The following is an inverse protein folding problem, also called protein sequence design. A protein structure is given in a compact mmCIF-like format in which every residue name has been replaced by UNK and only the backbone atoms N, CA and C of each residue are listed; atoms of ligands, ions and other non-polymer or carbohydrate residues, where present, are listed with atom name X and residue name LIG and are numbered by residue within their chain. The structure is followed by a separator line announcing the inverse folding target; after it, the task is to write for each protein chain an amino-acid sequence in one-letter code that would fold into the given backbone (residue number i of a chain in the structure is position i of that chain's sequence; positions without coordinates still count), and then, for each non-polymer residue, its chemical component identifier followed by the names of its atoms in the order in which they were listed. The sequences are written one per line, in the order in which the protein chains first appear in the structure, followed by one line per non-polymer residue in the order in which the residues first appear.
data_IF_891241791456
#
_entry.id   IF_891241791456
#
_cell.length_a   1.000
_cell.length_b   1.000
_cell.length_c   1.000
_cell.angle_alpha   90.00
_cell.angle_beta   90.00
_cell.angle_gamma   90.00
#
_symmetry.space_group_name_H-M   'P 1'
#
loop_
_entity.id
_entity.type
_entity.pdbx_description
1 polymer ?
#
# COMPACT_ATOMS: atom_id res chain seq x y z
N UNK A 1 16.91 5.84 -18.73
CA UNK A 1 15.49 6.72 -19.19
C UNK A 1 15.87 7.65 -20.05
N UNK A 2 14.93 8.38 -20.70
CA UNK A 2 14.70 9.49 -21.15
C UNK A 2 13.55 10.24 -20.95
N UNK A 3 13.91 11.94 -20.95
CA UNK A 3 12.36 12.84 -21.47
C UNK A 3 11.26 12.26 -21.60
N UNK A 4 11.24 11.77 -23.19
CA UNK A 4 10.40 11.41 -23.76
C UNK A 4 9.93 9.87 -22.71
N UNK A 5 10.49 9.12 -22.52
CA UNK A 5 9.72 8.06 -21.57
C UNK A 5 8.61 8.33 -20.24
N UNK A 6 9.60 9.67 -19.64
CA UNK A 6 8.77 10.30 -18.38
C UNK A 6 7.63 11.15 -18.95
N UNK A 7 7.48 11.60 -20.72
CA UNK A 7 6.45 12.60 -20.48
C UNK A 7 5.23 11.15 -21.02
N UNK A 8 5.47 10.02 -21.55
CA UNK A 8 4.59 8.45 -21.69
C UNK A 8 4.26 8.50 -20.88
N UNK A 9 4.88 8.16 -19.47
CA UNK A 9 4.46 7.76 -18.49
C UNK A 9 3.37 9.03 -18.03
N UNK A 10 3.70 10.37 -17.78
CA UNK A 10 2.76 11.43 -17.26
C UNK A 10 2.00 11.70 -17.88
N UNK A 11 1.57 11.66 -19.63
CA UNK A 11 0.86 11.19 -20.20
C UNK A 11 -0.52 10.17 -20.35
N UNK A 12 0.01 9.01 -19.69
CA UNK A 12 -0.38 7.70 -19.18
C UNK A 12 -0.86 7.94 -17.53
N UNK A 13 -0.38 8.14 -16.82
CA UNK A 13 -1.00 8.43 -15.46
C UNK A 13 -1.81 9.26 -15.50
N UNK A 14 -1.93 10.09 -16.30
CA UNK A 14 -3.27 10.93 -16.97
C UNK A 14 -4.78 9.81 -16.85
N UNK A 15 -4.16 9.00 -17.77
CA UNK A 15 -5.30 8.47 -17.80
C UNK A 15 -6.17 7.12 -16.92
N UNK A 16 -5.46 6.88 -15.82
CA UNK A 16 -5.95 6.61 -14.62
C UNK A 16 -7.32 7.23 -13.93
N UNK A 17 -6.64 8.78 -13.53
CA UNK A 17 -8.19 9.51 -13.33
C UNK A 17 -8.96 9.56 -14.37
N UNK A 18 -9.09 9.44 -15.59
CA UNK A 18 -10.12 9.51 -16.88
C UNK A 18 -10.59 8.57 -16.93
N UNK A 19 -10.37 7.00 -16.27
CA UNK A 19 -11.08 5.90 -16.21
C UNK A 19 -11.84 5.69 -15.05
N UNK A 20 -11.59 6.66 -13.93
CA UNK A 20 -12.03 6.82 -12.81
C UNK A 20 -12.98 7.74 -12.94
N UNK A 21 -13.26 8.86 -14.09
CA UNK A 21 -14.52 9.67 -13.97
C UNK A 21 -15.60 9.01 -13.82
N UNK A 22 -16.00 8.04 -14.55
CA UNK A 22 -17.07 7.61 -14.59
C UNK A 22 -18.01 7.21 -13.44
N UNK A 23 -18.61 7.53 -12.80
CA UNK A 23 -18.81 7.44 -11.00
C UNK A 23 -19.87 5.85 -11.35
N UNK A 24 -20.18 5.84 -12.65
CA UNK A 24 -20.58 4.60 -12.28
C UNK A 24 -20.18 3.11 -12.20
N UNK A 25 -18.79 3.40 -12.44
CA UNK A 25 -17.85 2.36 -12.56
C UNK A 25 -17.03 1.68 -11.18
N UNK A 26 -17.08 3.05 -10.09
CA UNK A 26 -16.33 3.18 -9.20
C UNK A 26 -14.88 2.03 -9.20
N UNK A 27 -14.20 2.84 -10.70
CA UNK A 27 -12.68 2.25 -10.62
C UNK A 27 -11.71 3.21 -9.68
N UNK A 28 -10.81 2.26 -8.98
CA UNK A 28 -9.81 3.07 -8.16
C UNK A 28 -9.16 3.81 -9.80
N UNK A 29 -8.56 5.19 -9.54
CA UNK A 29 -7.14 5.50 -10.38
C UNK A 29 -6.13 4.34 -9.92
N UNK A 30 -5.62 4.07 -9.51
CA UNK A 30 -4.67 2.56 -9.54
C UNK A 30 -4.70 1.72 -10.32
N UNK A 31 -5.65 1.37 -10.55
CA UNK A 31 -6.15 0.34 -11.58
C UNK A 31 -6.06 0.85 -12.87
N UNK A 32 -6.35 1.84 -13.00
CA UNK A 32 -5.74 2.36 -14.73
C UNK A 32 -4.78 2.38 -15.03
N UNK A 33 -3.58 2.94 -13.77
CA UNK A 33 -2.41 3.13 -14.28
C UNK A 33 -1.37 1.70 -13.79
N UNK A 34 -2.03 0.93 -13.45
CA UNK A 34 -1.36 -0.85 -13.10
C UNK A 34 -1.77 -1.26 -14.53
N UNK A 35 -2.89 -1.17 -15.13
CA UNK A 35 -3.47 -1.51 -16.46
C UNK A 35 -2.58 -0.45 -17.68
N UNK A 36 -2.40 0.12 -17.66
CA UNK A 36 -1.39 1.04 -18.75
C UNK A 36 -0.46 0.61 -18.56
N UNK A 37 0.39 0.49 -17.47
CA UNK A 37 1.57 0.09 -17.25
C UNK A 37 1.78 -1.41 -17.96
N UNK A 38 1.21 -2.62 -17.37
CA UNK A 38 1.11 -3.87 -18.17
C UNK A 38 0.74 -3.65 -19.90
N UNK A 39 -0.18 -2.60 -20.36
CA UNK A 39 0.13 -2.77 -21.94
C UNK A 39 1.27 -1.80 -22.59
N UNK A 40 1.99 -1.03 -21.78
CA UNK A 40 2.98 -0.54 -22.31
C UNK A 40 4.57 -1.43 -22.10
N UNK A 41 3.92 -2.32 -20.96
CA UNK A 41 5.74 -3.20 -20.54
C UNK A 41 5.54 -4.58 -21.52
N UNK A 42 6.62 -5.85 -21.38
CA UNK A 42 6.59 -6.71 -21.82
C UNK A 42 5.61 -7.29 -22.26
N UNK A 43 4.34 -7.92 -20.97
CA UNK A 43 3.10 -7.86 -21.35
C UNK A 43 2.43 -7.52 -23.41
N UNK A 44 2.09 -6.15 -23.24
CA UNK A 44 1.62 -5.33 -24.32
C UNK A 44 2.59 -5.43 -25.24
N UNK A 45 3.18 -4.13 -25.29
CA UNK A 45 3.66 -2.83 -26.44
C UNK A 45 5.09 -3.46 -26.43
N UNK A 46 5.73 -3.64 -25.40
CA UNK A 46 7.25 -3.61 -24.85
C UNK A 46 7.65 -2.20 -25.43
N UNK A 47 7.32 -1.44 -24.61
CA UNK A 47 7.49 0.32 -25.17
C UNK A 47 8.32 1.22 -23.93
N UNK A 48 7.89 0.52 -22.58
CA UNK A 48 8.35 0.89 -21.16
C UNK A 48 9.61 0.13 -20.93
N UNK A 49 10.78 0.36 -20.77
CA UNK A 49 11.83 -0.42 -20.21
C UNK A 49 11.88 -0.42 -18.66
N UNK A 50 10.87 -1.52 -18.10
CA UNK A 50 10.93 -1.25 -16.27
C UNK A 50 12.11 -2.05 -15.83
N UNK A 51 12.71 -2.45 -16.75
CA UNK A 51 14.61 -2.52 -16.27
C UNK A 51 15.21 -1.90 -16.11
N UNK A 52 15.05 -0.27 -16.93
CA UNK A 52 16.01 0.58 -16.36
C UNK A 52 16.39 0.90 -14.72
N UNK A 53 17.51 1.26 -14.69
CA UNK A 53 17.83 1.44 -13.27
C UNK A 53 17.15 2.81 -12.82
N UNK A 54 16.94 3.98 -13.52
CA UNK A 54 16.92 5.28 -13.54
C UNK A 54 15.22 5.18 -13.02
N UNK A 55 14.76 4.22 -13.73
CA UNK A 55 13.09 4.71 -13.93
C UNK A 55 12.70 3.79 -12.20
N UNK A 56 13.58 2.18 -12.16
CA UNK A 56 13.54 1.71 -11.13
C UNK A 56 13.44 2.60 -10.12
N UNK A 57 14.75 3.25 -9.75
CA UNK A 57 14.88 3.97 -8.69
C UNK A 57 13.99 4.99 -8.39
N UNK A 58 13.38 5.95 -9.54
CA UNK A 58 12.30 6.93 -9.38
C UNK A 58 10.84 6.21 -8.59
N UNK A 59 11.02 5.01 -9.63
CA UNK A 59 9.85 4.19 -8.94
C UNK A 59 9.94 3.70 -7.61
N UNK A 60 10.94 3.25 -7.01
CA UNK A 60 10.93 2.86 -5.63
C UNK A 60 11.10 4.06 -4.72
N UNK A 61 11.40 5.66 -5.26
CA UNK A 61 10.93 6.55 -4.43
C UNK A 61 9.32 6.61 -4.62
N UNK A 62 8.57 6.50 -5.55
CA UNK A 62 7.32 6.37 -5.39
C UNK A 62 6.85 5.61 -4.56
N UNK A 63 7.41 5.09 -4.80
CA UNK A 63 6.59 3.59 -3.40
C UNK A 63 7.25 3.87 -2.26
N UNK A 64 8.22 4.64 -1.69
CA UNK A 64 8.52 4.60 -0.09
C UNK A 64 7.20 6.12 0.39
N UNK A 65 6.92 6.82 -0.71
CA UNK A 65 6.20 7.84 -0.71
C UNK A 65 4.31 7.50 -0.70
N UNK A 66 4.41 6.45 -1.64
CA UNK A 66 2.51 6.09 -1.39
C UNK A 66 2.90 5.63 0.13
N UNK A 67 3.53 4.27 0.87
CA UNK A 67 3.62 4.06 1.71
C UNK A 67 3.80 4.79 3.00
N UNK A 68 4.42 5.80 2.85
CA UNK A 68 4.51 6.90 3.92
C UNK A 68 3.12 7.84 3.86
N UNK A 69 2.21 7.99 2.83
CA UNK A 69 0.99 8.04 3.05
C UNK A 69 -0.01 7.35 3.12
N UNK A 70 0.34 6.14 2.64
CA UNK A 70 -0.47 5.13 3.51
C UNK A 70 -0.47 4.94 4.98
N UNK A 71 0.81 4.72 5.89
CA UNK A 71 0.90 4.75 7.17
C UNK A 71 0.46 6.32 7.75
N UNK A 72 0.62 7.06 7.14
CA UNK A 72 0.14 8.93 7.67
C UNK A 72 -1.16 8.65 8.02
N UNK A 73 -1.97 7.54 7.45
CA UNK A 73 -3.93 8.23 7.52
C UNK A 73 -4.08 7.04 7.98
N UNK A 74 -3.35 6.63 8.58
CA UNK A 74 -3.81 5.26 9.71
C UNK A 74 -4.48 6.27 10.93
N UNK A 75 -5.61 5.72 11.28
CA UNK A 75 -6.26 6.94 12.44
C UNK A 75 -6.58 5.99 13.52
N UNK A 76 -4.88 5.93 14.21
CA UNK A 76 -4.46 5.80 15.27
C UNK A 76 -5.15 6.56 16.69
N UNK A 77 -5.85 8.48 16.11
CA UNK A 77 -5.91 8.77 16.95
C UNK A 77 -7.51 8.49 17.30
N UNK A 78 -8.69 7.61 16.81
CA UNK A 78 -10.18 7.85 17.29
C UNK A 78 -10.06 6.83 17.97
N UNK A 79 -10.47 7.73 18.97
CA UNK A 79 -11.14 6.93 20.37
C UNK A 79 -11.82 5.53 19.94
N UNK A 80 -12.47 5.13 18.80
CA UNK A 80 -13.24 3.83 18.52
C UNK A 80 -12.51 3.07 18.09
N UNK A 81 -11.12 3.41 17.69
CA UNK A 81 -9.97 2.37 17.05
C UNK A 81 -9.69 1.41 18.27
N UNK A 82 -9.74 1.16 19.45
CA UNK A 82 -9.25 0.57 20.58
C UNK A 82 -10.73 -0.48 20.44
N UNK A 83 -11.09 0.01 20.19
CA UNK A 83 -12.62 -1.43 20.25
C UNK A 83 -12.15 -2.04 18.52
N UNK A 84 -12.28 -1.01 17.45
CA UNK A 84 -11.98 -1.59 16.10
C UNK A 84 -10.56 -2.41 16.09
N UNK A 85 -9.65 -2.31 16.77
CA UNK A 85 -8.33 -2.57 16.84
C UNK A 85 -8.22 -4.27 17.46
N UNK A 86 -9.28 -4.82 18.63
CA UNK A 86 -9.11 -5.76 19.09
C UNK A 86 -10.08 -6.83 17.54
N UNK A 87 -11.03 -6.47 17.59
CA UNK A 87 -11.62 -7.15 16.25
C UNK A 87 -10.93 -7.02 14.91
N UNK A 88 -9.75 -6.00 14.59
CA UNK A 88 -9.08 -6.09 13.01
C UNK A 88 -7.92 -7.04 13.41
N UNK A 89 -6.85 -6.81 14.64
CA UNK A 89 -6.21 -8.30 14.49
C UNK A 89 -6.96 -9.80 14.99
N UNK A 90 -7.76 -9.65 15.59
CA UNK A 90 -8.36 -11.18 15.89
C UNK A 90 -9.17 -11.69 14.27
N UNK A 91 -9.33 -10.62 13.35
CA UNK A 91 -9.79 -11.08 12.02
C UNK A 91 -8.28 -11.13 11.34
N UNK A 92 -7.36 -10.53 11.40
CA UNK A 92 -5.78 -10.41 11.02
C UNK A 92 -5.17 -11.92 11.22
N UNK A 93 -4.89 -12.27 12.10
CA UNK A 93 -4.76 -13.38 13.05
C UNK A 93 -5.68 -14.77 12.24
N UNK A 94 -6.87 -14.84 12.13
CA UNK A 94 -8.21 -15.92 11.45
C UNK A 94 -7.40 -15.62 10.03
N UNK A 95 -7.60 -14.72 9.39
CA UNK A 95 -7.26 -14.85 8.22
C UNK A 95 -5.48 -15.38 7.52
N UNK A 96 -4.74 -15.39 8.69
CA UNK A 96 -3.52 -15.91 8.44
C UNK A 96 -3.36 -17.07 8.90
N UNK A 97 -4.26 -17.87 9.66
CA UNK A 97 -4.64 -19.35 9.84
C UNK A 97 -4.97 -19.71 8.61
N UNK A 98 -6.30 -19.31 8.07
CA UNK A 98 -6.41 -19.54 6.92
C UNK A 98 -5.77 -19.70 6.17
N UNK A 99 -4.79 -18.83 5.46
CA UNK A 99 -4.09 -18.65 4.48
C UNK A 99 -2.46 -19.82 4.74
N UNK A 100 -2.57 -19.85 6.01
CA UNK A 100 -1.65 -20.77 6.49
C UNK A 100 -1.73 -22.55 5.60
N UNK A 101 -3.84 -22.87 6.37
CA UNK A 101 -3.72 -23.98 5.93
C UNK A 101 -3.83 -23.90 3.96
N UNK A 102 -4.25 -23.28 3.18
CA UNK A 102 -4.48 -23.04 1.98
C UNK A 102 -2.74 -23.06 1.50
N UNK A 103 -2.13 -22.46 2.15
CA UNK A 103 -0.64 -21.95 1.47
C UNK A 103 -0.31 -23.48 2.26
N UNK A 104 -0.24 -24.41 2.47
CA UNK A 104 0.12 -25.97 2.67
C UNK A 104 -0.30 -26.56 1.44
N UNK A 105 -2.08 -26.59 1.36
CA UNK A 105 -2.43 -27.24 0.32
C UNK A 105 -2.00 -26.63 -1.14
N UNK A 106 -2.21 -25.51 -1.54
CA UNK A 106 -1.58 -25.13 -2.49
C UNK A 106 -0.05 -25.48 -2.62
N UNK A 107 1.02 -25.38 -1.93
CA UNK A 107 2.17 -25.76 -2.25
C UNK A 107 2.55 -27.38 -2.19
N UNK A 108 1.74 -28.05 -1.95
CA UNK A 108 1.69 -29.33 -2.11
C UNK A 108 0.88 -30.09 -3.51
N UNK A 109 0.08 -29.25 -3.89
CA UNK A 109 -0.83 -29.61 -5.08
C UNK A 109 0.45 -29.00 -6.55
N UNK A 110 0.83 -27.80 -6.32
CA UNK A 110 2.20 -27.39 -6.99
C UNK A 110 3.49 -28.62 -6.95
N UNK A 111 3.34 -28.51 -6.24
CA UNK A 111 4.89 -29.03 -5.61
C UNK A 111 6.23 -28.24 -5.84
N UNK A 112 5.49 -27.15 -5.10
CA UNK A 112 6.97 -26.00 -5.09
C UNK A 112 7.75 -25.78 -3.79
N UNK A 113 7.19 -26.22 -2.54
CA UNK A 113 7.85 -26.15 -1.33
C UNK A 113 7.55 -24.70 -0.91
N UNK A 114 7.16 -23.94 -1.13
CA UNK A 114 6.85 -22.92 -1.18
C UNK A 114 5.56 -22.14 -0.09
N UNK A 115 5.29 -23.32 0.67
CA UNK A 115 3.83 -22.81 1.62
C UNK A 115 3.88 -21.81 2.77
N UNK A 116 5.18 -21.79 2.84
CA UNK A 116 5.12 -20.48 3.95
C UNK A 116 4.84 -19.11 2.94
N UNK A 117 5.55 -19.20 2.22
CA UNK A 117 5.44 -17.71 1.09
C UNK A 117 4.00 -17.25 0.80
N UNK A 118 3.43 -19.23 0.30
CA UNK A 118 2.16 -18.92 -0.45
C UNK A 118 1.08 -18.03 1.06
N UNK A 119 1.14 -18.83 2.08
CA UNK A 119 0.92 -18.05 3.49
C UNK A 119 0.76 -16.50 3.55
N UNK A 120 1.75 -16.28 3.62
CA UNK A 120 2.21 -14.96 3.41
C UNK A 120 1.65 -14.47 2.68
N UNK A 121 1.66 -14.67 1.41
CA UNK A 121 1.07 -13.66 0.25
C UNK A 121 -0.72 -13.67 0.38
N UNK A 122 -1.46 -14.92 0.85
CA UNK A 122 -2.37 -15.01 0.88
C UNK A 122 -2.73 -14.36 2.12
N UNK A 123 -2.29 -13.97 3.47
CA UNK A 123 -2.23 -13.68 4.63
C UNK A 123 -2.24 -11.79 4.50
N UNK A 124 -1.76 -11.76 3.22
CA UNK A 124 -1.39 -9.94 3.31
C UNK A 124 -2.48 -9.57 2.95
N UNK A 125 -2.33 -7.99 3.04
CA UNK A 125 -3.55 -6.78 2.90
C UNK A 125 -2.65 -5.50 2.37
N UNK A 126 -3.08 -4.88 1.36
CA UNK A 126 -2.65 -3.66 1.01
C UNK A 126 -3.50 -2.65 1.63
N UNK A 127 -2.75 -1.76 2.29
CA UNK A 127 -2.91 -0.30 3.05
C UNK A 127 -3.32 0.85 1.74
N UNK A 128 -1.76 0.31 1.07
CA UNK A 128 -1.62 1.04 -0.33
C UNK A 128 -2.65 1.14 -1.69
N UNK A 129 -3.48 0.22 -1.57
CA UNK A 129 -4.54 -0.32 -2.56
C UNK A 129 -6.13 0.51 -1.92
N UNK A 130 -6.14 -0.20 -0.44
CA UNK A 130 -7.36 -0.25 0.04
C UNK A 130 -7.80 1.32 0.74
N UNK A 131 -6.75 2.07 1.15
CA UNK A 131 -7.11 3.42 1.15
C UNK A 131 -7.73 4.28 0.44
N UNK A 132 -6.89 4.38 -0.57
CA UNK A 132 -7.72 4.97 -1.90
C UNK A 132 -9.11 4.41 -2.47
N UNK A 133 -9.09 3.33 -2.20
CA UNK A 133 -9.98 2.59 -2.66
C UNK A 133 -11.54 3.45 -1.48
N UNK A 134 -11.56 2.99 -0.47
CA UNK A 134 -12.17 3.50 0.95
C UNK A 134 -12.20 4.98 0.44
N UNK A 135 -11.59 5.80 0.42
CA UNK A 135 -11.13 7.28 0.62
C UNK A 135 -12.36 7.86 -1.11
N UNK A 136 -11.93 7.04 -2.23
CA UNK A 136 -12.39 7.30 -3.66
C UNK A 136 -13.64 7.19 -3.79
N UNK A 137 -14.50 6.40 -3.22
CA UNK A 137 -15.78 5.48 -2.70
C UNK A 137 -16.23 5.75 -1.02
N UNK A 138 -15.39 7.00 -0.55
CA UNK A 138 -15.98 7.58 0.56
C UNK A 138 -16.89 6.47 1.55
N UNK A 139 -16.06 5.22 1.26
CA UNK A 139 -16.12 4.24 2.78
C UNK A 139 -16.39 4.89 3.92
N UNK A 140 -17.28 4.22 4.78
CA UNK A 140 -17.29 4.66 6.34
C UNK A 140 -18.05 3.71 6.95
N UNK A 141 -18.61 3.54 8.16
CA UNK A 141 -19.49 3.23 9.68
C UNK A 141 -18.50 2.32 10.35
N UNK A 142 -18.98 1.44 10.94
CA UNK A 142 -18.22 0.73 11.78
C UNK A 142 -17.50 -0.92 10.94
N UNK A 143 -18.00 -1.20 10.38
CA UNK A 143 -17.00 -2.42 9.19
C UNK A 143 -16.25 -1.73 8.33
N UNK A 144 -15.95 -0.13 8.11
CA UNK A 144 -14.54 0.47 7.31
C UNK A 144 -13.90 0.46 8.54
N UNK A 145 -14.01 1.07 9.67
CA UNK A 145 -13.52 1.29 10.90
C UNK A 145 -12.47 0.60 11.83
N UNK A 146 -13.04 -1.16 11.28
CA UNK A 146 -12.41 -2.51 11.60
C UNK A 146 -11.64 -2.95 10.63
N UNK A 147 -12.33 -2.72 9.03
CA UNK A 147 -11.04 -2.98 8.28
C UNK A 147 -9.87 -2.51 8.42
N UNK A 148 -9.42 -0.84 9.11
CA UNK A 148 -8.10 -0.61 8.56
C UNK A 148 -7.16 -0.82 9.35
N UNK A 149 -7.54 -0.77 10.95
CA UNK A 149 -6.64 -1.64 11.65
C UNK A 149 -6.26 -3.30 11.63
N UNK A 150 -7.32 -4.23 10.87
CA UNK A 150 -7.09 -5.57 10.24
C UNK A 150 -6.06 -5.52 8.96
N UNK A 151 -6.23 -4.26 8.22
CA UNK A 151 -5.48 -4.25 7.07
C UNK A 151 -3.88 -3.85 7.75
N UNK A 152 -3.96 -2.75 8.58
CA UNK A 152 -2.74 -2.23 8.62
C UNK A 152 -1.57 -3.15 9.43
N UNK A 153 -2.33 -3.92 10.67
CA UNK A 153 -1.79 -5.62 11.10
C UNK A 153 -1.08 -6.43 10.23
N UNK A 154 -2.15 -6.45 9.24
CA UNK A 154 -1.56 -7.64 8.19
C UNK A 154 -0.31 -6.83 7.31
N UNK A 155 -0.39 -5.71 6.96
CA UNK A 155 0.54 -5.41 5.74
C UNK A 155 2.00 -5.42 7.05
N UNK A 156 1.59 -4.56 8.00
CA UNK A 156 3.09 -4.50 8.59
C UNK A 156 3.44 -6.02 8.98
N UNK A 157 2.46 -7.08 9.43
CA UNK A 157 2.86 -8.11 9.85
C UNK A 157 3.50 -9.22 8.19
N UNK A 158 3.34 -8.89 7.52
CA UNK A 158 3.31 -9.81 6.47
C UNK A 158 4.75 -9.01 5.82
N UNK A 159 4.95 -7.96 6.02
CA UNK A 159 6.33 -7.00 5.40
C UNK A 159 7.32 -7.82 6.14
N UNK A 160 7.43 -7.76 7.57
CA UNK A 160 8.19 -7.99 8.70
C UNK A 160 8.95 -9.25 8.70
N UNK A 161 7.51 -10.62 8.03
CA UNK A 161 7.78 -11.42 8.03
C UNK A 161 8.54 -12.24 6.54
N UNK A 162 8.03 -11.37 5.66
CA UNK A 162 8.56 -12.23 4.13
C UNK A 162 10.00 -11.83 4.05
N UNK A 163 11.09 -10.86 4.60
CA UNK A 163 12.34 -11.50 4.50
C UNK A 163 12.65 -13.09 5.56
N UNK A 164 12.09 -13.45 6.35
CA UNK A 164 12.26 -14.56 7.22
C UNK A 164 11.85 -15.69 6.40
N UNK A 165 11.01 -15.43 5.79
CA UNK A 165 10.12 -16.43 5.04
C UNK A 165 11.18 -16.97 3.60
N UNK A 166 11.11 -15.78 2.94
CA UNK A 166 11.52 -16.13 1.37
C UNK A 166 13.23 -16.40 1.63
N UNK A 167 14.22 -15.81 2.75
CA UNK A 167 15.68 -16.39 2.89
C UNK A 167 15.78 -16.86 4.40
N UNK A 168 14.92 -17.83 5.05
CA UNK A 168 15.45 -18.61 6.28
C UNK A 168 16.69 -18.13 6.91
N UNK A 169 17.72 -18.47 5.81
CA UNK A 169 19.24 -18.69 6.35
C UNK A 169 19.58 -17.36 6.89
N UNK A 170 18.99 -16.58 6.27
CA UNK A 170 19.22 -14.61 6.84
C UNK A 170 18.61 -14.42 7.33
N UNK A 171 17.55 -14.69 8.28
CA UNK A 171 16.16 -14.03 8.55
C UNK A 171 17.02 -13.46 10.15
N UNK A 172 17.55 -13.92 10.90
CA UNK A 172 18.21 -13.19 12.11
C UNK A 172 18.73 -11.59 11.65
N UNK A 173 19.26 -11.32 10.59
CA UNK A 173 19.58 -10.33 9.86
C UNK A 173 18.52 -9.77 9.18
N UNK A 174 17.48 -10.33 8.47
CA UNK A 174 16.38 -9.51 8.55
C UNK A 174 16.05 -8.48 9.68
N UNK A 175 15.34 -9.87 10.77
CA UNK A 175 14.63 -9.52 11.50
C UNK A 175 15.39 -8.18 12.19
N UNK A 176 17.01 -8.16 12.27
CA UNK A 176 17.34 -6.91 13.07
C UNK A 176 17.40 -5.70 12.10
N UNK A 177 17.23 -5.88 10.63
CA UNK A 177 17.07 -4.76 10.15
C UNK A 177 15.55 -4.23 10.21
N UNK A 178 14.62 -5.12 10.35
CA UNK A 178 12.91 -4.56 10.75
C UNK A 178 13.24 -3.72 11.83
N UNK A 179 13.85 -4.50 12.86
CA UNK A 179 13.96 -4.34 14.25
C UNK A 179 14.76 -2.91 14.10
N UNK A 180 15.96 -2.08 13.35
CA UNK A 180 16.51 -1.30 13.25
C UNK A 180 16.05 -0.15 12.95
N UNK A 181 14.88 -0.67 11.71
CA UNK A 181 13.53 0.46 10.69
C UNK A 181 12.74 1.05 11.46
N UNK A 182 12.39 0.00 12.78
CA UNK A 182 10.67 -0.04 13.81
C UNK A 182 11.74 1.11 14.64
N UNK A 183 12.97 0.60 15.65
CA UNK A 183 13.52 1.61 16.29
C UNK A 183 13.76 3.04 15.40
N UNK A 184 14.16 3.03 14.62
CA UNK A 184 14.43 4.48 14.19
C UNK A 184 13.05 5.86 13.95
N UNK A 185 12.01 4.76 13.79
CA UNK A 185 10.08 5.05 13.44
C UNK A 185 10.10 5.62 14.91
N UNK A 186 10.16 4.56 16.00
CA UNK A 186 10.20 5.00 17.33
C UNK A 186 10.83 6.18 17.62
N UNK A 187 12.05 6.56 17.77
CA UNK A 187 13.08 7.33 17.86
C UNK A 187 12.38 8.66 17.24
N UNK A 188 12.35 8.67 15.69
CA UNK A 188 11.49 9.59 15.30
C UNK A 188 10.10 10.00 16.25
N UNK A 189 9.08 9.23 16.16
CA UNK A 189 7.65 9.57 16.77
C UNK A 189 8.32 10.05 18.25
N UNK A 190 9.25 10.06 19.09
CA UNK A 190 9.81 10.62 20.28
C UNK A 190 10.48 11.94 19.84
N UNK A 191 11.22 12.01 18.93
CA UNK A 191 11.69 12.99 18.05
C UNK A 191 10.58 14.14 18.18
N UNK A 192 9.58 13.66 17.34
CA UNK A 192 8.31 14.72 17.01
C UNK A 192 7.56 15.35 17.87
N UNK A 193 6.99 14.24 18.75
CA UNK A 193 6.13 14.26 19.94
C UNK A 193 6.90 15.24 20.89
N UNK A 194 8.25 15.24 21.05
CA UNK A 194 9.13 16.73 21.92
C UNK A 194 9.23 17.49 21.38
N UNK A 195 9.63 17.86 19.63
CA UNK A 195 9.43 19.02 18.90
C UNK A 195 8.19 19.59 19.44
N UNK A 196 6.76 18.68 19.31
CA UNK A 196 5.07 19.21 19.68
C UNK A 196 4.87 19.90 21.01
N UNK A 197 5.61 18.79 21.82
CA UNK A 197 5.56 19.70 23.16
C UNK A 197 6.10 21.16 23.32
N UNK A 198 7.33 21.01 22.59
CA UNK A 198 8.03 22.20 23.37
C UNK A 198 7.61 23.16 22.26
N UNK A 199 6.65 23.57 21.41
CA UNK A 199 6.22 24.10 20.43
C UNK A 199 7.24 24.74 19.59
N UNK A 200 8.57 23.96 19.22
CA UNK A 200 9.69 23.87 18.54
C UNK A 200 8.93 23.80 16.87
N UNK A 201 8.13 22.88 16.68
CA UNK A 201 7.82 22.67 15.56
C UNK A 201 6.95 23.90 14.98
N UNK A 202 6.12 24.58 15.84
CA UNK A 202 5.19 25.24 15.48
C UNK A 202 5.79 27.08 15.17
N UNK A 203 6.82 26.83 15.35
CA UNK A 203 8.14 28.07 15.36
C UNK A 203 8.95 27.62 13.97
N UNK A 204 9.15 26.65 13.51
CA UNK A 204 9.53 25.90 12.57
C UNK A 204 8.51 26.13 11.46
N UNK A 205 7.74 26.03 11.63
CA UNK A 205 6.47 26.14 10.30
C UNK A 205 6.06 27.36 9.99
N UNK A 206 6.08 28.10 11.05
CA UNK A 206 5.61 29.51 11.32
C UNK A 206 7.05 30.26 10.07
N UNK A 207 8.32 29.76 10.50
CA UNK A 207 9.28 30.38 9.76
C UNK A 207 9.42 29.81 8.59
N UNK A 208 8.84 28.32 8.48
CA UNK A 208 9.26 28.09 7.04
C UNK A 208 8.02 28.87 6.08
N UNK A 209 6.62 29.41 6.52
CA UNK A 209 5.85 29.32 5.64
C UNK A 209 6.08 30.88 5.62
N UNK A 210 6.87 32.18 6.29
CA UNK A 210 7.19 33.17 6.12
C UNK A 210 7.97 33.67 5.16
N UNK A 211 9.07 32.64 5.00
CA UNK A 211 10.23 32.63 3.97
C UNK A 211 10.13 31.42 2.99
N UNK A 212 9.32 30.67 3.13
CA UNK A 212 8.86 29.74 1.88
C UNK A 212 9.58 28.83 1.49
N UNK A 213 10.39 28.26 3.05
CA UNK A 213 11.77 27.60 2.70
C UNK A 213 11.08 26.43 2.42
N UNK A 214 9.90 25.41 2.52
CA UNK A 214 9.52 24.34 2.60
C UNK A 214 10.12 22.97 3.61
N UNK A 215 11.05 23.47 4.77
CA UNK A 215 11.22 23.07 5.72
C UNK A 215 10.81 21.75 6.23
N UNK A 216 9.52 21.93 6.64
CA UNK A 216 8.80 20.45 6.61
C UNK A 216 9.00 19.29 5.53
N UNK A 217 8.66 19.75 4.30
CA UNK A 217 8.77 18.76 3.06
C UNK A 217 10.64 18.22 2.67
N UNK A 218 11.19 19.27 3.07
CA UNK A 218 12.57 18.75 3.02
C UNK A 218 13.22 17.62 3.82
N UNK A 219 12.82 18.20 5.43
CA UNK A 219 13.41 17.63 6.27
C UNK A 219 11.87 15.97 6.40
N UNK A 220 10.87 15.77 6.00
CA UNK A 220 9.93 14.97 5.50
C UNK A 220 10.77 13.74 4.45
N UNK A 221 11.52 14.52 3.39
CA UNK A 221 11.88 14.16 2.33
C UNK A 221 13.32 13.24 3.26
N UNK A 222 14.41 14.20 3.76
CA UNK A 222 15.73 13.49 3.88
C UNK A 222 14.89 12.17 5.47
N UNK A 223 14.62 12.23 6.45
CA UNK A 223 13.78 11.47 6.96
C UNK A 223 13.82 9.98 6.51
N UNK A 224 12.81 10.04 5.14
CA UNK A 224 12.11 9.35 4.17
C UNK A 224 13.17 8.25 3.67
N UNK A 225 14.11 9.13 3.20
CA UNK A 225 15.40 8.67 2.52
C UNK A 225 16.29 8.17 3.35
N UNK A 226 16.68 8.62 4.67
CA UNK A 226 17.27 7.99 5.44
C UNK A 226 16.96 6.68 5.92
N UNK A 227 15.79 6.40 6.71
CA UNK A 227 14.99 5.08 6.74
C UNK A 227 15.48 4.40 5.25
N UNK A 228 14.98 5.00 4.32
CA UNK A 228 14.88 3.81 2.90
C UNK A 228 16.33 3.06 2.80
N UNK A 229 17.80 4.07 3.23
CA UNK A 229 19.10 3.90 2.73
C UNK A 229 18.83 2.86 4.27
N UNK A 230 18.66 2.92 5.08
CA UNK A 230 18.81 2.06 6.22
C UNK A 230 18.01 0.72 5.96
N UNK A 231 16.81 0.92 5.62
CA UNK A 231 16.29 -0.42 4.96
C UNK A 231 17.06 -1.45 3.86
N UNK A 232 17.21 -0.67 3.08
CA UNK A 232 18.16 -0.74 1.27
C UNK A 232 19.68 -1.70 2.47
N UNK A 233 20.28 -1.14 3.17
CA UNK A 233 21.37 -1.68 3.88
C UNK A 233 21.12 -2.90 4.41
N UNK A 234 20.24 -3.24 5.15
CA UNK A 234 19.34 -4.07 5.94
C UNK A 234 18.98 -5.12 5.20
N UNK A 235 18.90 -4.89 4.00
CA UNK A 235 18.15 -6.07 3.05
C UNK A 235 16.43 -6.18 3.26
N UNK A 236 15.91 -4.98 4.06
CA UNK A 236 14.83 -4.84 4.09
C UNK A 236 13.78 -3.99 3.09
N UNK A 237 12.34 -4.22 2.93
CA UNK A 237 11.64 -3.86 1.58
C UNK A 237 11.72 -2.20 2.59
N UNK A 238 11.88 -1.07 1.12
CA UNK A 238 11.44 0.34 1.61
C UNK A 238 10.17 0.55 2.07
N UNK A 239 9.72 -0.07 1.72
CA UNK A 239 7.78 -0.60 2.07
C UNK A 239 7.89 0.01 3.53
N UNK A 240 8.52 -1.06 4.35
CA UNK A 240 8.50 -0.52 6.36
C UNK A 240 8.92 0.53 6.76
N UNK A 241 10.13 1.19 5.76
CA UNK A 241 10.70 2.43 6.07
C UNK A 241 9.49 3.85 5.63
N UNK A 242 8.91 3.17 4.73
CA UNK A 242 7.84 4.62 4.06
C UNK A 242 6.25 4.57 5.17
N UNK A 243 6.20 3.16 5.44
CA UNK A 243 5.24 2.76 5.91
C UNK A 243 5.30 3.27 7.65
N UNK A 244 6.25 2.72 7.97
CA UNK A 244 6.25 3.13 9.62
C UNK A 244 6.94 4.31 10.13
N UNK A 245 7.20 5.36 8.98
CA UNK A 245 7.65 6.62 9.18
C UNK A 245 6.26 7.45 9.21
N UNK A 246 5.43 6.77 7.91
CA UNK A 246 3.94 7.68 7.91
C UNK A 246 3.22 7.30 9.49
N UNK A 247 3.26 6.13 9.67
CA UNK A 247 2.55 5.90 11.14
C UNK A 247 3.39 6.80 12.21
N UNK A 248 4.19 7.40 12.26
CA UNK A 248 4.88 7.86 13.70
C UNK A 248 4.44 9.56 13.49
N UNK A 249 3.97 10.18 11.99
CA UNK A 249 4.12 11.14 11.99
C UNK A 249 2.07 11.30 12.30
N UNK A 250 1.32 10.28 11.60
CA UNK A 250 0.13 10.15 12.18
C UNK A 250 -0.22 9.98 14.12
N UNK A 251 1.00 9.48 14.71
CA UNK A 251 0.98 9.59 16.17
C UNK A 251 0.76 10.91 16.45
N UNK A 252 1.61 11.54 16.00
CA UNK A 252 1.86 13.23 16.64
C UNK A 252 1.11 13.86 15.71
N UNK A 253 0.24 14.09 14.38
CA UNK A 253 -0.20 14.76 13.78
C UNK A 253 0.32 15.51 12.94
N UNK A 254 -0.18 15.09 11.35
CA UNK A 254 0.32 15.52 10.33
C UNK A 254 -0.23 17.01 10.30
N UNK A 255 1.05 17.76 9.84
CA UNK A 255 0.69 19.38 9.74
C UNK A 255 0.06 19.34 8.09
N UNK A 256 -1.42 20.02 7.90
CA UNK A 256 -2.13 20.14 6.95
C UNK A 256 -1.51 20.65 5.36
N UNK A 257 -0.08 21.28 5.44
CA UNK A 257 0.35 22.10 4.68
C UNK A 257 1.58 20.94 4.48
N UNK A 258 1.98 20.38 4.93
CA UNK A 258 2.94 19.31 4.98
C UNK A 258 2.50 17.91 3.88
N UNK A 259 0.92 17.29 4.42
CA UNK A 259 -0.02 16.44 4.63
C UNK A 259 -0.10 16.56 2.83
N UNK A 260 -0.82 18.09 2.09
CA UNK A 260 -1.13 18.87 0.96
C UNK A 260 0.41 18.77 -0.04
N UNK A 261 1.74 18.87 0.88
CA UNK A 261 2.65 18.85 -0.64
C UNK A 261 3.40 17.42 -0.63
N UNK A 262 3.09 16.62 0.06
CA UNK A 262 3.51 14.90 0.21
C UNK A 262 2.36 14.33 -1.07
N UNK A 263 1.08 15.09 -0.01
CA UNK A 263 0.57 14.35 -1.76
C UNK A 263 0.51 14.51 -2.62
N UNK A 264 0.45 16.13 -2.89
CA UNK A 264 0.91 16.53 -4.51
C UNK A 264 2.01 16.10 -5.37
N UNK A 265 3.07 15.66 -4.48
CA UNK A 265 4.31 15.03 -4.74
C UNK A 265 3.88 13.72 -5.05
N UNK A 266 3.03 12.76 -4.00
CA UNK A 266 2.72 11.45 -4.11
C UNK A 266 1.80 11.06 -5.13
N UNK A 267 0.73 11.55 -5.19
CA UNK A 267 -0.66 11.38 -6.45
C UNK A 267 -0.47 12.05 -7.09
N UNK A 268 0.28 12.86 -7.54
CA UNK A 268 0.12 13.96 -9.03
C UNK A 268 1.19 13.13 -10.15
N UNK A 269 2.49 12.69 -9.18
CA UNK A 269 3.84 12.27 -10.38
C UNK A 269 4.36 10.79 -9.70
N UNK A 270 5.16 10.57 -8.45
CA UNK A 270 5.24 9.39 -8.15
C UNK A 270 4.73 8.21 -7.98
N UNK A 271 3.52 8.11 -7.73
CA UNK A 271 2.64 7.19 -6.98
C UNK A 271 2.33 6.76 -8.50
N UNK A 272 1.89 8.00 -9.07
CA UNK A 272 1.35 7.30 -11.20
C UNK A 272 2.76 6.51 -11.51
N UNK A 273 3.59 7.33 -11.28
CA UNK A 273 5.05 6.31 -12.04
C UNK A 273 5.23 5.34 -11.35
N UNK A 274 5.38 4.70 -10.05
CA UNK A 274 5.41 3.64 -9.31
C UNK A 274 4.32 2.38 -10.09
N UNK A 275 3.03 3.36 -9.81
CA UNK A 275 2.05 1.93 -10.61
C UNK A 275 1.99 1.48 -11.94
N UNK A 276 2.41 2.40 -12.74
CA UNK A 276 2.91 2.15 -14.05
C UNK A 276 4.29 1.49 -14.05
N UNK A 277 4.91 1.86 -13.49
CA UNK A 277 6.61 0.88 -13.34
C UNK A 277 6.10 -0.60 -13.01
N UNK A 278 5.06 -0.60 -12.14
CA UNK A 278 4.79 -1.68 -11.29
C UNK A 278 4.44 -2.62 -12.72
N UNK A 279 2.66 -2.34 -13.07
CA UNK A 279 2.65 -2.82 -14.38
C UNK A 279 3.22 -3.47 -15.55
N UNK A 280 4.35 -2.10 -15.93
CA UNK A 280 5.24 -2.59 -17.00
C UNK A 280 6.87 -3.87 -16.14
N UNK A 281 6.34 -4.06 -15.21
CA UNK A 281 7.23 -5.15 -14.61
C UNK A 281 6.52 -6.53 -14.69
N UNK A 282 5.69 -6.07 -14.81
CA UNK A 282 4.81 -7.30 -15.12
C UNK A 282 4.88 -8.46 -15.99
N UNK A 283 6.04 -9.01 -16.70
CA UNK A 283 6.07 -10.07 -17.86
C UNK A 283 4.81 -11.37 -18.11
N UNK A 284 4.10 -11.14 -18.22
CA UNK A 284 2.65 -12.72 -18.36
C UNK A 284 2.92 -12.97 -19.51
N UNK A 285 3.59 -12.98 -20.28
CA UNK A 285 4.15 -13.15 -21.55
C UNK A 285 5.05 -14.89 -21.28
N UNK A 286 5.59 -14.87 -20.08
CA UNK A 286 6.36 -15.90 -19.75
C UNK A 286 5.26 -17.28 -19.05
N UNK A 287 4.02 -16.68 -18.56
CA UNK A 287 3.17 -17.51 -17.59
C UNK A 287 2.63 -18.25 -19.05
N UNK A 288 2.66 -17.95 -20.49
CA UNK A 288 1.97 -18.47 -21.89
C UNK A 288 3.16 -19.84 -22.27
N UNK A 289 4.29 -19.77 -21.50
CA UNK A 289 5.27 -21.13 -21.78
C UNK A 289 4.89 -22.22 -20.40
N UNK A 290 4.06 -21.36 -19.58
CA UNK A 290 4.23 -22.66 -18.04
C UNK A 290 2.70 -22.02 -17.64
N UNK A 291 1.84 -22.63 -18.32
CA UNK A 291 0.40 -23.09 -17.99
C UNK A 291 -0.15 -23.15 -16.52
N UNK A 292 0.67 -24.33 -15.90
CA UNK A 292 0.39 -24.25 -14.61
C UNK A 292 0.54 -23.22 -13.87
N UNK A 293 1.32 -22.63 -14.04
CA UNK A 293 1.72 -21.04 -12.91
C UNK A 293 0.67 -20.35 -13.50
N UNK A 294 -0.19 -20.39 -14.27
CA UNK A 294 -1.07 -19.40 -14.60
C UNK A 294 -2.76 -19.84 -13.56
N UNK A 295 -2.42 -20.99 -13.50
CA UNK A 295 -3.24 -22.02 -12.28
C UNK A 295 -2.73 -21.52 -10.90
N UNK A 296 -1.53 -21.60 -10.51
CA UNK A 296 -1.32 -21.27 -9.70
C UNK A 296 -1.66 -19.89 -9.06
N UNK A 297 -1.35 -18.93 -9.57
CA UNK A 297 -1.76 -17.33 -9.49
C UNK A 297 -3.07 -17.13 -9.48
N UNK A 298 -4.25 -17.80 -10.36
CA UNK A 298 -5.85 -18.13 -9.75
C UNK A 298 -5.41 -18.62 -8.62
N UNK A 299 -4.73 -19.87 -8.28
CA UNK A 299 -5.26 -20.40 -7.15
C UNK A 299 -4.99 -19.18 -5.79
N UNK A 300 -3.70 -18.96 -6.04
CA UNK A 300 -3.28 -17.73 -4.77
C UNK A 300 -3.90 -16.76 -4.81
N UNK A 301 -4.70 -15.96 -5.61
CA UNK A 301 -5.78 -15.14 -5.59
C UNK A 301 -6.74 -15.28 -5.25
N UNK A 302 -7.09 -16.21 -5.51
CA UNK A 302 -8.84 -16.80 -4.96
C UNK A 302 -8.87 -17.29 -3.91
N UNK A 303 -7.54 -17.74 -3.20
CA UNK A 303 -7.58 -18.15 -1.87
C UNK A 303 -7.17 -17.70 -0.87
N UNK A 304 -6.45 -15.99 -1.41
CA UNK A 304 -6.41 -14.81 -0.60
C UNK A 304 -7.71 -14.21 -0.58
N UNK A 305 -9.12 -14.64 -1.41
CA UNK A 305 -9.97 -13.74 -1.26
C UNK A 305 -10.81 -14.50 -0.57
N UNK A 306 -10.52 -15.80 -0.48
CA UNK A 306 -11.63 -17.23 0.32
C UNK A 306 -11.20 -16.37 1.64
N UNK A 307 -9.39 -16.42 2.12
CA UNK A 307 -9.09 -16.71 3.16
C UNK A 307 -9.73 -15.25 4.13
N UNK A 308 -9.80 -14.01 3.15
CA UNK A 308 -10.41 -12.19 4.06
C UNK A 308 -11.80 -13.01 3.77
N UNK A 309 -12.79 -13.49 2.81
CA UNK A 309 -13.84 -13.64 2.81
C UNK A 309 -14.48 -14.75 3.98
N UNK A 310 -13.64 -15.55 3.98
CA UNK A 310 -14.24 -16.01 5.07
C UNK A 310 -14.37 -15.68 6.81
N UNK A 311 -13.72 -14.65 7.12
CA UNK A 311 -13.83 -13.43 8.24
C UNK A 311 -16.10 -13.07 8.36
N UNK A 312 -17.05 -13.32 6.97
CA UNK A 312 -17.88 -13.23 7.66
C UNK A 312 -18.39 -13.95 8.44
N UNK A 313 -17.69 -15.14 8.84
CA UNK A 313 -18.37 -16.03 9.92
C UNK A 313 -17.95 -15.37 11.20
N UNK A 314 -17.14 -14.52 11.27
CA UNK A 314 -16.92 -13.76 12.90
C UNK A 314 -17.56 -12.59 12.44
N UNK A 315 -18.78 -12.33 11.24
CA UNK A 315 -19.20 -11.04 11.18
C UNK A 315 -18.45 -9.75 10.34
N UNK A 316 -17.77 -9.89 9.60
CA UNK A 316 -17.51 -8.76 8.34
C UNK A 316 -18.46 -8.99 7.21
N UNK A 317 -18.54 -7.66 6.52
CA UNK A 317 -19.11 -8.03 5.49
C UNK A 317 -18.44 -8.75 4.49
N UNK A 318 -19.08 -9.17 3.69
CA UNK A 318 -18.56 -10.16 2.28
C UNK A 318 -17.46 -9.01 1.45
N UNK A 319 -18.31 -8.08 1.26
CA UNK A 319 -17.88 -6.92 0.27
C UNK A 319 -16.58 -6.29 1.06
N UNK A 320 -16.41 -5.95 2.12
CA UNK A 320 -15.21 -5.65 3.09
C UNK A 320 -14.60 -6.74 3.28
N UNK A 321 -14.96 -7.88 3.38
CA UNK A 321 -13.72 -8.73 3.24
C UNK A 321 -12.87 -9.02 1.79
N UNK A 322 -13.73 -8.99 0.78
CA UNK A 322 -13.23 -8.81 -0.67
C UNK A 322 -12.23 -7.78 -0.72
N UNK A 323 -12.78 -6.44 -0.08
CA UNK A 323 -11.79 -5.30 -0.33
C UNK A 323 -10.40 -5.72 0.29
N UNK A 324 -10.46 -6.13 1.25
CA UNK A 324 -9.63 -6.50 2.61
C UNK A 324 -8.44 -7.70 1.71
N UNK A 325 -8.84 -8.40 1.04
CA UNK A 325 -7.61 -9.17 0.28
C UNK A 325 -7.36 -8.68 -1.11
N UNK A 326 -7.00 -6.90 -1.07
CA UNK A 326 -6.22 -6.80 -1.93
C UNK A 326 -5.18 -6.46 -1.49
N UNK A 327 -3.73 -7.02 -2.70
CA UNK A 327 -2.23 -7.13 -2.10
C UNK A 327 -1.87 -6.43 -3.25
N UNK A 328 -0.64 -5.91 -2.69
CA UNK A 328 0.59 -5.33 -4.01
C UNK A 328 1.79 -5.34 -3.26
N UNK A 329 2.15 -4.89 -2.27
CA UNK A 329 3.55 -4.59 -1.75
C UNK A 329 4.16 -5.70 -1.70
N UNK A 330 3.55 -6.93 -0.91
CA UNK A 330 4.09 -8.06 -0.62
C UNK A 330 4.17 -8.62 -1.72
N UNK A 331 3.16 -9.56 -2.78
CA UNK A 331 3.80 -9.82 -3.97
C UNK A 331 4.34 -9.32 -4.76
N UNK A 332 4.44 -7.98 -5.04
CA UNK A 332 5.91 -7.38 -5.51
C UNK A 332 7.01 -7.74 -4.88
N UNK A 333 7.46 -7.39 -3.67
CA UNK A 333 8.23 -7.95 -3.23
C UNK A 333 8.74 -9.18 -2.93
N UNK A 334 8.04 -10.15 -2.87
CA UNK A 334 8.68 -11.85 -2.82
C UNK A 334 8.83 -11.82 -4.44
N UNK A 335 8.59 -11.67 -5.12
CA UNK A 335 8.64 -11.66 -6.59
C UNK A 335 9.77 -10.95 -7.05
N UNK A 336 10.78 -10.37 -6.59
CA UNK A 336 11.52 -9.43 -6.90
C UNK A 336 12.78 -10.04 -5.96
N UNK A 337 12.00 -9.93 -4.81
CA UNK A 337 14.06 -10.69 -3.33
C UNK A 337 13.69 -12.04 -3.99
N UNK A 338 13.15 -13.19 -4.07
CA UNK A 338 12.81 -14.03 -4.60
C UNK A 338 13.14 -14.65 -5.71
N UNK A 339 13.57 -14.16 -6.94
CA UNK A 339 14.13 -13.43 -8.38
C UNK A 339 15.89 -13.39 -8.18
N UNK A 340 15.97 -12.76 -7.69
CA UNK A 340 17.16 -12.14 -6.80
C UNK A 340 17.84 -13.32 -6.14
N UNK A 341 17.59 -13.32 -5.46
CA UNK A 341 18.15 -15.40 -4.57
C UNK A 341 17.95 -16.41 -5.48
N UNK A 342 17.24 -16.12 -6.64
CA UNK A 342 16.93 -17.52 -7.32
C UNK A 342 16.06 -18.58 -6.31
N UNK A 343 15.17 -18.16 -5.45
CA UNK A 343 14.66 -19.57 -4.69
C UNK A 343 13.35 -19.69 -5.49
N UNK A 344 13.03 -19.09 -6.14
CA UNK A 344 11.67 -19.24 -7.30
C UNK A 344 11.51 -19.84 -8.21
N UNK A 345 11.02 -20.63 -8.67
CA UNK A 345 11.12 -21.22 -9.93
C UNK A 345 10.65 -20.25 -11.22
N UNK A 346 10.93 -20.90 -12.27
CA UNK A 346 10.86 -20.01 -13.43
C UNK A 346 9.59 -19.84 -13.80
N UNK A 347 8.59 -19.10 -14.01
CA UNK A 347 7.60 -18.55 -14.00
C UNK A 347 6.81 -18.34 -12.69
N UNK A 348 6.77 -18.76 -11.94
CA UNK A 348 6.88 -18.42 -10.49
C UNK A 348 6.14 -16.71 -9.62
N UNK A 349 7.58 -16.32 -9.88
CA UNK A 349 7.29 -14.60 -9.99
C UNK A 349 6.21 -13.94 -11.04
N UNK A 350 5.77 -14.49 -11.64
CA UNK A 350 5.05 -13.53 -12.57
C UNK A 350 3.26 -14.47 -11.73
N UNK A 351 3.38 -15.11 -11.67
CA UNK A 351 2.06 -16.60 -10.66
C UNK A 351 1.80 -15.73 -9.75
N UNK A 352 2.84 -15.12 -8.73
CA UNK A 352 2.57 -14.25 -7.87
C UNK A 352 2.10 -12.80 -7.71
N UNK A 353 2.85 -12.17 -8.44
CA UNK A 353 1.66 -10.92 -9.55
C UNK A 353 0.23 -11.29 -10.20
N UNK A 354 0.08 -12.40 -10.75
CA UNK A 354 -1.74 -12.73 -11.00
C UNK A 354 -2.33 -12.79 -10.22
N UNK A 355 -1.78 -13.74 -9.28
CA UNK A 355 -2.70 -13.94 -7.80
C UNK A 355 -2.81 -12.24 -7.25
N UNK A 356 -1.84 -11.23 -7.08
CA UNK A 356 -2.08 -9.71 -7.11
C UNK A 356 -3.25 -9.25 -7.61
N UNK A 357 -3.10 -9.61 -9.13
CA UNK A 357 -3.87 -8.77 -10.17
C UNK A 357 -5.39 -9.14 -9.83
N UNK A 358 -5.51 -10.66 -9.42
CA UNK A 358 -7.03 -11.25 -9.00
C UNK A 358 -7.45 -10.63 -8.29
N UNK A 359 -6.43 -10.64 -6.71
CA UNK A 359 -6.97 -9.85 -5.87
C UNK A 359 -7.21 -8.98 -5.76
N UNK A 360 -6.32 -7.57 -6.80
CA UNK A 360 -6.75 -5.67 -6.84
C UNK A 360 -8.56 -6.07 -7.54
N UNK A 361 -8.60 -6.78 -8.25
CA UNK A 361 -9.71 -6.74 -9.49
C UNK A 361 -11.34 -6.58 -8.41
N UNK A 362 -10.76 -8.14 -7.86
CA UNK A 362 -11.88 -8.25 -6.96
C UNK A 362 -12.11 -7.23 -5.67
N UNK A 363 -10.96 -7.01 -5.15
CA UNK A 363 -11.29 -5.74 -4.42
C UNK A 363 -11.46 -4.60 -4.87
N UNK A 364 -11.52 -4.09 -5.58
CA UNK A 364 -12.33 -3.19 -6.69
C UNK A 364 -13.52 -3.41 -6.76
N UNK A 365 -14.11 -4.19 -6.94
CA UNK A 365 -15.43 -4.91 -6.89
C UNK A 365 -15.99 -4.62 -5.53
N UNK A 366 -15.66 -5.75 -4.88
CA UNK A 366 -15.50 -5.42 -3.25
C UNK A 366 -15.76 -3.96 -2.61
N UNK A 367 -15.11 -3.24 -2.92
CA UNK A 367 -15.56 -1.44 -2.61
C UNK A 367 -16.93 -0.81 -2.91
N UNK A 368 -17.34 -1.41 -4.38
CA UNK A 368 -17.90 -1.00 -4.90
C UNK A 368 -19.44 -1.59 -4.84
N UNK A 369 -19.62 -2.65 -4.37
CA UNK A 369 -20.42 -3.58 -3.88
C UNK A 369 -20.58 -2.77 -2.26
N UNK A 370 -19.74 -2.36 -1.65
CA UNK A 370 -20.09 -1.85 -0.26
C UNK A 370 -20.29 -0.72 -0.51
N UNK A 371 -20.01 0.11 -1.08
CA UNK A 371 -20.69 1.80 -1.27
C UNK A 371 -22.23 1.25 -1.67
N UNK A 372 -22.54 0.51 -2.59
CA UNK A 372 -24.03 0.10 -2.67
C UNK A 372 -24.93 -0.18 -1.88
N UNK A 373 -23.82 -1.02 -0.99
CA UNK A 373 -24.82 -1.42 -0.13
C UNK A 373 -24.75 -0.42 1.14
N UNK A 374 -24.68 0.74 0.92
CA UNK A 374 -24.92 2.06 1.84
C UNK A 374 -23.72 2.14 3.01
N UNK A 375 -22.55 1.54 3.11
CA UNK A 375 -21.41 1.58 3.18
C UNK A 375 -20.48 2.64 3.28
N UNK A 376 -21.30 4.08 3.49
CA UNK A 376 -20.36 5.07 2.75
C UNK A 376 -20.67 6.13 3.82
N UNK A 377 -19.64 7.26 3.98
CA UNK A 377 -19.62 7.72 5.18
C UNK A 377 -20.88 9.47 5.33
N UNK A 378 -21.32 9.48 6.11
CA UNK A 378 -22.79 10.72 6.16
C UNK A 378 -21.77 12.15 5.44
N UNK A 379 -22.76 12.51 4.75
CA UNK A 379 -21.67 13.82 4.46
C UNK A 379 -21.98 14.25 5.39
N UNK A 380 -20.46 15.22 6.08
CA UNK A 380 -20.40 16.12 6.86
C UNK A 380 -21.25 16.80 7.01
N UNK A 381 -22.20 17.36 7.54
CA UNK A 381 -23.27 18.15 7.60
C UNK A 381 -22.73 19.42 7.62
N UNK A 382 -22.83 20.41 6.37
CA UNK A 382 -21.94 21.70 6.38
C UNK A 382 -22.22 22.47 7.66
N UNK A 383 -21.07 22.49 8.12
CA UNK A 383 -21.28 23.78 9.33
C UNK A 383 -21.63 24.85 8.86
N UNK A 384 -23.20 25.25 9.57
CA UNK A 384 -23.89 26.13 9.17
C UNK A 384 -22.96 28.06 9.52
N UNK A 385 -22.41 28.08 8.01
CA UNK A 385 -21.68 29.46 7.87
C UNK A 385 -22.41 30.27 8.78
N UNK A 386 -21.28 30.17 9.95
CA UNK A 386 -20.97 31.62 10.88
C UNK A 386 -21.63 32.87 10.21
N UNK A 387 -22.73 33.24 10.56
CA UNK A 387 -22.99 34.88 10.16
C UNK A 387 -22.16 35.68 10.33
N UNK A 388 -21.98 36.36 9.37
CA UNK A 388 -21.18 37.64 9.13
C UNK A 388 -21.44 38.69 10.07
N UNK A 389 -21.09 39.02 11.03
CA UNK A 389 -21.38 39.69 11.81
C UNK A 389 -21.00 41.38 10.95
N UNK A 390 -22.07 41.74 10.18
CA UNK A 390 -22.11 43.15 9.40
C UNK A 390 -21.90 44.18 10.99
N UNK A 391 -21.03 44.66 10.82
CA UNK A 391 -20.46 45.89 11.98
C UNK A 391 -19.47 46.09 11.76
N UNK A 392 -18.74 47.06 10.65
CA UNK A 392 -17.63 48.39 10.54
C UNK A 392 -18.59 49.10 9.20
N UNK A 393 -19.57 49.64 10.04
CA UNK A 393 -19.96 51.09 9.36
C UNK A 393 -19.66 51.95 10.44
N UNK A 394 -18.82 52.74 10.70
CA UNK A 394 -18.35 53.95 10.56
C UNK A 394 -16.69 53.90 10.66
#
# INVERSE_FOLDING_TARGET
MTFGTLAVISVIAVLGPLLALPKRWHQPVVLGELIAGILLGPTGIDRLPAGDVTLTFLAQIGFALVMFVAGSHVPVRDPRLRESLRIGAVRAIAVGIVAAALGVVIANIFGTGHAALYALLMASSSAALILPIVESLRLGGLPVLQLLPQVAIADTACIVALPLVIDPQHAARSALGALAVLASAAVLFVGLRHLERTGARKRAHDVSEERKFALELRTSLAVLFGMAALAVSTHISIMLAGFSFGLAVALVGEPRRLARQLFALTEGFLGPLFFVWLGASLDLRVLGSHPSFIVLGVALGLGAIAAHVAMRLIGQPMSIGALAAAQLGVPVAAATIGTQLHVLRAGEPAALMLGAIVTIVVAAVGGALAARAGLVSAPAIAQPKRPTTSGDVL
#
